data_IF_624160350833
#
_entry.id   IF_624160350833
#
_cell.length_a   1.000
_cell.length_b   1.000
_cell.length_c   1.000
_cell.angle_alpha   90.00
_cell.angle_beta   90.00
_cell.angle_gamma   90.00
#
_symmetry.space_group_name_H-M   'P 1'
#
loop_
_entity.id
_entity.type
_entity.pdbx_description
1 polymer ?
#
# COMPACT_ATOMS: atom_id res chain seq x y z
N UNK A 1 24.85 10.16 -67.81
CA UNK A 1 25.30 9.25 -66.39
C UNK A 1 25.26 9.89 -65.59
N UNK A 2 24.13 9.50 -65.45
CA UNK A 2 22.98 9.10 -63.55
C UNK A 2 24.36 8.76 -62.88
N UNK A 3 24.02 9.56 -62.07
CA UNK A 3 25.09 8.98 -60.24
C UNK A 3 24.69 7.65 -59.51
N UNK A 4 25.23 7.37 -59.66
CA UNK A 4 24.59 5.60 -58.50
C UNK A 4 24.52 6.20 -57.15
N UNK A 5 23.07 5.77 -56.75
CA UNK A 5 23.12 6.59 -55.53
C UNK A 5 23.61 5.55 -54.60
N UNK A 6 24.17 6.27 -53.44
CA UNK A 6 24.84 5.53 -51.94
C UNK A 6 24.33 4.47 -51.31
N UNK A 7 24.00 3.47 -51.12
CA UNK A 7 23.53 2.60 -50.12
C UNK A 7 23.14 2.89 -48.40
N UNK A 8 21.85 3.65 -48.35
CA UNK A 8 20.97 4.45 -47.53
C UNK A 8 20.89 5.09 -47.58
N UNK A 9 20.66 6.35 -48.84
CA UNK A 9 20.21 7.51 -48.94
C UNK A 9 18.87 7.76 -48.80
N UNK A 10 18.36 6.90 -49.19
CA UNK A 10 16.60 6.71 -48.86
C UNK A 10 15.88 6.97 -50.43
N UNK A 11 14.45 7.01 -50.50
CA UNK A 11 14.29 7.29 -51.97
C UNK A 11 13.38 8.75 -51.36
N UNK A 12 13.28 9.87 -52.39
CA UNK A 12 12.93 11.11 -52.51
C UNK A 12 11.84 11.26 -53.74
N UNK A 13 11.00 11.45 -53.38
CA UNK A 13 9.99 11.07 -55.04
C UNK A 13 8.55 12.29 -54.60
N UNK A 14 8.43 12.93 -55.76
CA UNK A 14 6.96 13.98 -55.43
C UNK A 14 5.65 12.74 -55.63
N UNK A 15 5.05 12.86 -54.63
CA UNK A 15 3.20 12.45 -54.82
C UNK A 15 2.31 12.93 -55.29
N UNK A 16 2.06 13.23 -56.50
CA UNK A 16 1.13 14.24 -57.23
C UNK A 16 -0.26 13.89 -56.54
N UNK A 17 -0.52 12.55 -56.29
CA UNK A 17 -1.60 12.89 -55.51
C UNK A 17 -1.99 13.71 -54.50
N UNK A 18 -1.00 13.43 -53.13
CA UNK A 18 -0.68 14.31 -51.96
C UNK A 18 0.14 15.62 -51.99
N UNK A 19 -0.13 16.06 -53.55
CA UNK A 19 1.07 17.09 -53.78
C UNK A 19 1.69 17.28 -52.74
N UNK A 20 2.91 16.58 -52.27
CA UNK A 20 3.65 16.42 -51.35
C UNK A 20 5.00 15.80 -51.81
N UNK A 21 6.46 16.27 -51.37
CA UNK A 21 7.72 15.48 -51.29
C UNK A 21 7.28 14.20 -50.61
N UNK A 22 7.86 13.25 -50.51
CA UNK A 22 8.20 11.84 -49.79
C UNK A 22 9.13 11.19 -50.16
N UNK A 23 10.08 11.40 -48.30
CA UNK A 23 11.08 10.71 -48.66
C UNK A 23 11.10 9.05 -47.66
N UNK A 24 11.91 8.30 -48.14
CA UNK A 24 11.72 7.05 -47.57
C UNK A 24 13.11 6.74 -47.15
N UNK A 25 13.63 5.62 -45.81
CA UNK A 25 14.50 5.03 -45.42
C UNK A 25 14.26 3.77 -45.04
N UNK A 26 15.13 2.35 -45.26
CA UNK A 26 14.92 1.15 -44.81
C UNK A 26 15.54 1.48 -43.48
N UNK A 27 14.78 0.91 -42.44
CA UNK A 27 15.06 1.10 -40.92
C UNK A 27 15.15 -0.15 -40.28
N UNK A 28 15.56 -1.04 -41.20
CA UNK A 28 15.79 -2.81 -40.44
C UNK A 28 14.91 -3.55 -41.30
N UNK A 29 14.89 -5.10 -40.33
CA UNK A 29 14.05 -5.88 -40.86
C UNK A 29 13.16 -6.59 -39.97
N UNK A 30 11.52 -7.21 -40.41
CA UNK A 30 10.75 -7.42 -38.85
C UNK A 30 11.18 -9.00 -38.60
N UNK A 31 10.99 -9.56 -38.21
CA UNK A 31 11.33 -10.92 -37.37
C UNK A 31 10.81 -11.96 -38.07
N UNK A 32 10.32 -11.90 -39.55
CA UNK A 32 10.64 -12.57 -40.71
C UNK A 32 11.32 -12.40 -41.76
N UNK A 33 12.27 -11.49 -41.97
CA UNK A 33 13.30 -10.74 -42.91
C UNK A 33 12.77 -10.40 -43.90
N UNK A 34 11.49 -9.11 -43.83
CA UNK A 34 11.03 -8.41 -44.07
C UNK A 34 11.58 -6.92 -44.13
N UNK A 35 11.74 -6.63 -45.08
CA UNK A 35 12.23 -5.05 -44.75
C UNK A 35 11.30 -3.86 -44.36
N UNK A 36 11.53 -2.80 -42.85
CA UNK A 36 10.64 -2.28 -43.10
C UNK A 36 11.40 -0.67 -43.15
N UNK A 37 10.14 -0.26 -43.92
CA UNK A 37 10.51 1.31 -44.21
C UNK A 37 9.80 2.30 -43.63
N UNK A 38 10.38 3.61 -43.36
CA UNK A 38 9.79 4.75 -42.71
C UNK A 38 9.84 5.79 -43.87
N UNK A 39 8.57 6.61 -43.85
CA UNK A 39 8.58 7.35 -44.71
C UNK A 39 8.17 9.20 -44.26
N UNK A 40 8.99 9.85 -44.12
CA UNK A 40 8.57 11.60 -44.29
C UNK A 40 7.48 12.28 -45.35
N UNK A 41 6.98 13.31 -44.96
CA UNK A 41 6.55 13.51 -46.01
C UNK A 41 6.65 14.97 -45.70
N UNK A 42 7.15 16.49 -46.54
CA UNK A 42 6.66 17.57 -46.66
C UNK A 42 6.40 18.08 -47.95
N UNK A 43 6.11 19.49 -47.88
CA UNK A 43 6.07 20.14 -48.82
C UNK A 43 7.11 20.99 -49.35
N UNK A 44 8.44 20.75 -49.39
CA UNK A 44 9.35 20.85 -49.94
C UNK A 44 10.21 19.58 -50.00
N UNK A 45 11.34 19.37 -50.74
CA UNK A 45 12.60 18.47 -50.75
C UNK A 45 13.14 18.57 -49.07
N UNK A 46 13.32 19.86 -49.00
CA UNK A 46 14.44 20.15 -47.43
C UNK A 46 13.53 19.57 -46.49
N UNK A 47 12.29 19.70 -46.39
CA UNK A 47 11.06 19.40 -45.08
C UNK A 47 11.07 17.78 -45.14
N UNK A 48 10.89 17.16 -46.63
CA UNK A 48 11.08 15.92 -46.61
C UNK A 48 12.26 15.21 -46.29
N UNK A 49 13.26 16.00 -46.56
CA UNK A 49 14.52 15.05 -46.08
C UNK A 49 14.86 15.53 -44.89
N UNK A 50 14.67 16.53 -43.47
CA UNK A 50 14.97 16.86 -42.27
C UNK A 50 13.94 16.03 -42.06
N UNK A 51 12.47 15.89 -41.99
CA UNK A 51 11.64 15.20 -41.58
C UNK A 51 12.37 13.66 -41.30
N UNK A 52 12.71 13.24 -42.47
CA UNK A 52 13.73 11.80 -42.64
C UNK A 52 14.75 11.61 -41.85
N UNK A 53 16.33 12.47 -41.80
CA UNK A 53 17.14 12.66 -40.75
C UNK A 53 16.68 12.24 -39.67
N UNK A 54 15.38 13.04 -39.03
CA UNK A 54 15.03 13.00 -37.68
C UNK A 54 14.38 11.72 -37.41
N UNK A 55 13.56 10.95 -37.97
CA UNK A 55 13.60 9.36 -38.12
C UNK A 55 14.66 8.80 -38.15
N UNK A 56 15.71 9.01 -39.04
CA UNK A 56 17.26 8.39 -38.72
C UNK A 56 17.50 8.00 -37.70
N UNK A 57 17.91 9.58 -37.44
CA UNK A 57 18.65 10.00 -36.06
C UNK A 57 18.05 8.93 -34.95
N UNK A 58 16.50 8.92 -34.33
CA UNK A 58 15.48 7.98 -33.84
C UNK A 58 15.46 6.82 -33.77
N UNK A 59 16.18 6.44 -35.14
CA UNK A 59 16.04 4.99 -35.43
C UNK A 59 17.52 4.33 -34.93
N UNK A 60 18.97 5.33 -35.18
CA UNK A 60 20.33 5.19 -34.90
C UNK A 60 20.57 5.30 -33.17
N UNK A 61 19.76 5.84 -32.99
CA UNK A 61 19.52 6.11 -31.44
C UNK A 61 18.50 4.98 -30.53
N UNK A 62 18.76 3.40 -31.25
CA UNK A 62 17.70 2.28 -30.66
C UNK A 62 16.28 2.61 -30.46
N UNK A 63 15.52 4.40 -30.68
CA UNK A 63 14.14 4.60 -30.58
C UNK A 63 13.22 4.21 -32.07
N UNK A 64 13.46 2.22 -31.99
CA UNK A 64 12.81 2.05 -32.59
C UNK A 64 11.26 1.97 -32.93
N UNK A 65 10.91 3.20 -33.36
CA UNK A 65 8.74 3.09 -33.47
C UNK A 65 8.09 3.51 -32.57
N UNK A 66 8.51 4.89 -31.89
CA UNK A 66 7.13 5.33 -31.17
C UNK A 66 6.40 5.93 -32.46
N UNK A 67 5.12 5.29 -31.93
CA UNK A 67 4.12 5.70 -32.94
C UNK A 67 3.98 7.22 -32.61
N UNK A 68 4.06 8.47 -33.43
CA UNK A 68 4.01 9.24 -33.31
C UNK A 68 3.41 10.66 -32.10
N UNK A 69 1.70 9.03 -31.57
CA UNK A 69 0.46 9.44 -30.94
C UNK A 69 0.79 8.88 -29.97
N UNK A 70 1.90 8.46 -29.48
CA UNK A 70 1.92 7.70 -28.01
C UNK A 70 1.81 8.40 -26.81
N UNK A 71 0.50 8.47 -26.03
CA UNK A 71 0.09 9.04 -24.94
C UNK A 71 0.87 8.71 -24.10
N UNK A 72 0.53 9.77 -22.93
CA UNK A 72 0.82 9.15 -21.41
C UNK A 72 -0.17 8.09 -20.79
N UNK A 73 -1.79 8.50 -21.10
CA UNK A 73 -2.43 7.52 -20.73
C UNK A 73 -2.76 5.95 -21.96
N UNK A 74 -1.63 5.93 -22.93
CA UNK A 74 -1.41 4.83 -23.62
C UNK A 74 -0.16 3.98 -22.65
N UNK A 75 0.51 4.91 -21.86
CA UNK A 75 1.70 4.69 -21.15
C UNK A 75 1.23 3.74 -19.72
N UNK A 76 -0.05 4.55 -19.23
CA UNK A 76 -0.33 4.17 -17.61
C UNK A 76 -1.26 3.29 -18.20
N UNK A 77 -2.38 3.17 -19.36
CA UNK A 77 -3.06 1.74 -19.26
C UNK A 77 -2.15 0.39 -19.63
N UNK A 78 -0.78 0.71 -19.86
CA UNK A 78 -0.36 -0.43 -20.34
C UNK A 78 0.67 -1.35 -19.33
N UNK A 79 0.57 0.02 -18.73
CA UNK A 79 1.44 -0.41 -17.30
C UNK A 79 0.20 -1.05 -16.27
N UNK A 80 -0.60 -0.45 -16.14
CA UNK A 80 -1.95 -1.16 -15.55
C UNK A 80 -2.33 -2.76 -15.81
N UNK A 81 -2.32 -2.62 -17.55
CA UNK A 81 -2.74 -3.93 -18.15
C UNK A 81 -1.30 -5.54 -17.92
N UNK A 82 -0.07 -4.74 -17.98
CA UNK A 82 0.98 -5.52 -18.12
C UNK A 82 2.28 -5.55 -17.04
N UNK A 83 1.93 -4.81 -15.83
CA UNK A 83 3.33 -3.82 -15.11
C UNK A 83 2.68 -4.26 -13.81
N UNK A 84 1.53 -5.00 -13.11
CA UNK A 84 1.31 -5.61 -12.31
C UNK A 84 1.58 -6.80 -11.62
N UNK A 85 2.26 -7.95 -12.56
CA UNK A 85 2.46 -9.25 -11.76
C UNK A 85 2.32 -9.22 -10.57
N UNK A 86 1.91 -10.36 -10.21
CA UNK A 86 2.34 -10.93 -8.74
C UNK A 86 1.67 -9.40 -7.76
N UNK A 87 1.45 -8.65 -7.93
CA UNK A 87 0.80 -7.60 -7.02
C UNK A 87 -0.85 -8.30 -6.51
N UNK A 88 -1.04 -8.21 -5.62
CA UNK A 88 -2.00 -8.17 -4.26
C UNK A 88 -3.17 -7.28 -5.59
N UNK A 89 -4.71 -8.02 -5.57
CA UNK A 89 -5.85 -7.67 -6.72
C UNK A 89 -6.13 -6.34 -6.04
N UNK A 90 -6.26 -5.68 -4.73
CA UNK A 90 -6.92 -4.82 -4.40
C UNK A 90 -5.71 -3.19 -4.33
N UNK A 91 -4.39 -4.28 -4.53
CA UNK A 91 -3.23 -2.91 -4.97
C UNK A 91 -3.22 -2.55 -6.25
N UNK A 92 -3.96 -3.35 -6.92
CA UNK A 92 -4.32 -3.44 -8.72
C UNK A 92 -5.34 -2.57 -9.12
N UNK A 93 -6.50 -2.74 -8.09
CA UNK A 93 -7.43 -2.12 -8.11
C UNK A 93 -7.49 -0.46 -8.01
N UNK A 94 -6.69 -0.52 -6.71
CA UNK A 94 -6.35 1.14 -6.00
C UNK A 94 -5.17 1.90 -7.25
N UNK A 95 -4.50 1.30 -7.61
CA UNK A 95 -3.50 2.01 -9.00
C UNK A 95 -4.39 2.63 -9.85
N UNK A 96 -5.29 1.56 -10.75
CA UNK A 96 -6.37 1.76 -11.64
C UNK A 96 -7.16 2.34 -11.20
N UNK A 97 -8.14 3.14 -10.06
CA UNK A 97 -8.51 4.01 -9.32
C UNK A 97 -8.00 5.55 -9.17
N UNK A 98 -6.55 5.69 -9.04
CA UNK A 98 -6.03 6.23 -9.18
C UNK A 98 -5.47 7.27 -10.28
N UNK A 99 -5.42 6.06 -11.37
CA UNK A 99 -5.02 6.18 -12.48
C UNK A 99 -6.04 7.06 -13.24
N UNK A 100 -7.38 6.25 -13.06
CA UNK A 100 -8.68 6.79 -14.15
C UNK A 100 -9.27 8.10 -12.85
N UNK A 101 -8.74 8.03 -12.00
CA UNK A 101 -9.62 9.71 -11.59
C UNK A 101 -8.65 10.97 -11.54
N UNK A 102 -7.46 10.49 -11.45
CA UNK A 102 -6.40 11.59 -11.15
C UNK A 102 -5.07 12.02 -12.13
N UNK A 103 -4.73 11.07 -13.07
CA UNK A 103 -3.82 10.59 -13.80
C UNK A 103 -4.36 10.90 -15.33
N UNK A 104 -5.27 9.76 -15.32
CA UNK A 104 -5.55 10.05 -17.47
C UNK A 104 -6.59 11.37 -17.81
N UNK A 105 -7.72 11.77 -16.47
CA UNK A 105 -8.08 13.12 -17.25
C UNK A 105 -7.68 14.33 -17.25
N UNK A 106 -6.73 14.20 -15.94
CA UNK A 106 -5.50 15.59 -16.37
C UNK A 106 -4.67 15.44 -17.22
N UNK A 107 -3.91 14.47 -17.36
CA UNK A 107 -2.88 14.35 -18.31
C UNK A 107 -2.77 13.50 -19.26
N UNK A 108 -3.80 12.68 -19.65
CA UNK A 108 -3.23 11.25 -20.40
C UNK A 108 -3.43 11.26 -22.02
N UNK A 109 -4.14 12.38 -22.26
CA UNK A 109 -3.79 12.91 -23.64
C UNK A 109 -2.64 13.65 -24.19
N UNK A 110 -1.47 13.80 -23.44
CA UNK A 110 -0.16 14.51 -23.53
C UNK A 110 0.46 13.70 -24.68
N UNK A 111 1.32 14.06 -25.46
CA UNK A 111 1.83 12.97 -26.05
C UNK A 111 3.04 12.77 -25.20
N UNK A 112 3.41 11.26 -24.87
CA UNK A 112 4.54 10.99 -23.96
C UNK A 112 6.03 11.87 -24.20
N UNK A 113 6.09 11.89 -25.38
CA UNK A 113 7.45 12.38 -25.93
C UNK A 113 7.32 14.25 -25.35
N UNK A 114 6.36 14.82 -25.31
CA UNK A 114 5.89 15.92 -25.02
C UNK A 114 5.91 16.20 -23.55
N UNK A 115 5.74 15.34 -23.12
CA UNK A 115 5.35 15.21 -21.25
C UNK A 115 6.75 16.37 -21.15
N UNK A 116 6.77 17.04 -19.77
CA UNK A 116 7.91 17.92 -19.11
C UNK A 116 7.40 17.63 -17.31
N UNK A 117 8.45 18.23 -17.01
CA UNK A 117 8.81 18.09 -15.60
C UNK A 117 7.53 19.38 -15.17
N UNK A 118 7.29 20.30 -16.04
CA UNK A 118 6.24 21.33 -15.61
C UNK A 118 4.73 20.59 -15.73
N UNK A 119 4.43 19.59 -16.27
CA UNK A 119 3.21 19.20 -16.89
C UNK A 119 2.92 18.26 -15.46
N UNK A 120 3.85 17.46 -15.00
CA UNK A 120 3.90 16.47 -13.59
C UNK A 120 3.78 17.25 -12.62
N UNK A 121 4.72 18.56 -12.37
CA UNK A 121 4.38 19.28 -10.98
C UNK A 121 3.47 19.81 -10.90
N UNK A 122 2.72 20.42 -12.28
CA UNK A 122 1.67 20.97 -12.09
C UNK A 122 0.18 19.95 -11.94
N UNK A 123 0.18 18.89 -12.27
CA UNK A 123 -0.80 17.94 -12.05
C UNK A 123 -0.29 17.53 -10.45
N UNK A 124 0.58 17.53 -9.69
CA UNK A 124 0.53 17.24 -8.73
C UNK A 124 0.43 18.37 -7.05
N UNK A 125 0.99 19.61 -7.89
CA UNK A 125 0.44 20.37 -7.07
C UNK A 125 -1.25 20.75 -7.29
N UNK A 126 -1.74 21.02 -8.29
CA UNK A 126 -3.19 20.79 -8.21
C UNK A 126 -3.72 19.52 -7.37
N UNK A 127 -3.46 18.52 -7.52
CA UNK A 127 -3.78 17.34 -6.68
C UNK A 127 -3.29 17.68 -5.07
N UNK A 128 -2.21 18.21 -4.62
CA UNK A 128 -1.89 18.45 -3.36
C UNK A 128 -3.58 19.13 -2.74
N UNK A 129 -4.02 20.19 -3.12
CA UNK A 129 -5.12 20.83 -2.54
C UNK A 129 -6.04 19.70 -1.85
N UNK A 130 -6.25 18.72 -2.31
CA UNK A 130 -7.18 17.75 -2.23
C UNK A 130 -6.84 16.16 -2.21
N UNK A 131 -5.84 15.59 -1.93
CA UNK A 131 -5.04 14.64 -1.75
C UNK A 131 -4.25 15.05 -0.57
N UNK A 132 -3.94 13.60 0.31
CA UNK A 132 -2.42 13.57 0.70
C UNK A 132 -1.63 13.57 0.43
N UNK A 133 -0.07 13.74 0.89
CA UNK A 133 0.86 13.59 0.84
C UNK A 133 1.40 11.83 0.16
N UNK A 134 0.86 10.61 0.91
CA UNK A 134 0.80 9.73 0.63
C UNK A 134 0.11 9.52 -0.96
N UNK A 135 -0.61 10.07 -1.36
CA UNK A 135 -1.55 9.81 -2.48
C UNK A 135 -1.20 9.78 -3.67
N UNK A 136 -0.53 11.44 -3.64
CA UNK A 136 0.11 11.96 -4.65
C UNK A 136 1.30 11.56 -4.42
N UNK A 137 2.27 10.55 -3.35
CA UNK A 137 3.24 9.61 -3.80
C UNK A 137 2.71 8.28 -4.58
N UNK A 138 1.46 7.87 -4.34
CA UNK A 138 0.86 6.76 -5.47
C UNK A 138 1.07 6.99 -6.62
N UNK A 139 0.37 8.37 -7.07
CA UNK A 139 0.53 9.13 -8.28
C UNK A 139 1.57 9.20 -9.01
N UNK A 140 2.63 10.05 -8.20
CA UNK A 140 3.65 10.04 -9.12
C UNK A 140 4.53 8.62 -9.05
N UNK A 141 4.52 7.90 -8.02
CA UNK A 141 4.73 6.24 -8.67
C UNK A 141 4.17 5.29 -9.72
N UNK A 142 2.88 5.77 -9.97
CA UNK A 142 2.16 5.14 -10.99
C UNK A 142 2.83 5.59 -12.58
N UNK A 143 3.07 7.13 -12.46
CA UNK A 143 3.16 7.35 -13.34
C UNK A 143 4.67 7.21 -13.77
N UNK A 144 6.04 7.20 -12.85
CA UNK A 144 7.03 6.90 -12.92
C UNK A 144 7.20 5.53 -13.81
N UNK A 145 6.60 4.88 -12.62
CA UNK A 145 6.90 3.34 -13.15
C UNK A 145 6.10 3.05 -15.16
N UNK A 146 5.01 3.44 -15.21
CA UNK A 146 4.08 3.89 -16.13
C UNK A 146 5.19 4.01 -17.54
N UNK A 147 5.90 5.34 -17.22
CA UNK A 147 6.87 5.95 -18.01
C UNK A 147 8.46 4.78 -18.17
N UNK A 148 8.26 4.35 -17.12
CA UNK A 148 9.75 3.43 -16.96
C UNK A 148 9.53 2.16 -17.93
N UNK A 149 8.36 1.92 -17.71
CA UNK A 149 7.72 0.88 -18.38
C UNK A 149 7.90 0.86 -20.16
N UNK A 150 7.56 2.18 -20.27
CA UNK A 150 7.69 3.10 -21.99
C UNK A 150 9.08 3.03 -22.42
N UNK A 151 9.42 3.20 -21.25
CA UNK A 151 11.52 3.72 -21.48
C UNK A 151 12.00 2.43 -21.98
N UNK A 152 11.11 1.30 -21.75
CA UNK A 152 12.11 -0.37 -22.09
C UNK A 152 11.66 -0.75 -23.26
N UNK A 153 10.39 0.25 -23.47
CA UNK A 153 9.72 -0.23 -24.72
C UNK A 153 9.97 0.62 -26.20
N UNK A 154 10.96 1.27 -25.71
CA UNK A 154 11.80 2.33 -26.93
C UNK A 154 10.72 3.67 -27.12
N UNK A 155 9.73 3.84 -26.32
CA UNK A 155 8.46 4.51 -26.72
C UNK A 155 9.14 6.60 -25.56
N UNK A 156 10.17 6.31 -25.14
CA UNK A 156 10.53 7.66 -24.43
C UNK A 156 11.74 7.16 -23.86
N UNK A 157 12.97 8.24 -24.21
CA UNK A 157 14.29 8.40 -23.84
C UNK A 157 14.43 8.06 -22.82
N UNK A 158 13.84 9.44 -21.97
CA UNK A 158 14.12 9.80 -20.61
C UNK A 158 12.92 9.63 -19.66
N UNK A 159 13.03 9.14 -18.66
CA UNK A 159 11.98 9.21 -17.58
C UNK A 159 12.06 10.31 -16.64
N UNK A 160 11.47 11.67 -17.32
CA UNK A 160 10.99 12.95 -16.46
C UNK A 160 10.15 12.79 -15.23
N UNK A 161 10.01 11.90 -14.75
CA UNK A 161 8.65 11.92 -13.88
C UNK A 161 10.02 11.89 -12.54
N UNK A 162 10.81 11.01 -12.72
CA UNK A 162 12.20 10.97 -11.34
C UNK A 162 12.88 12.31 -11.02
N UNK A 163 12.57 13.05 -11.62
CA UNK A 163 13.12 14.70 -11.44
C UNK A 163 12.41 15.59 -10.74
N UNK A 164 11.00 15.29 -11.00
CA UNK A 164 9.64 15.56 -10.36
C UNK A 164 9.53 15.61 -8.48
N UNK A 165 10.13 16.45 -7.81
CA UNK A 165 9.49 16.20 -5.76
C UNK A 165 7.83 16.27 -5.81
N UNK A 166 7.81 15.42 -4.73
CA UNK A 166 6.13 14.87 -4.39
C UNK A 166 6.28 16.30 -2.94
N UNK A 167 4.83 17.43 -3.93
CA UNK A 167 4.55 18.49 -2.81
C UNK A 167 3.98 17.93 -1.72
N UNK A 168 4.13 19.11 -0.17
CA UNK A 168 3.03 17.91 0.96
C UNK A 168 1.96 18.37 0.26
N UNK A 169 1.10 17.40 0.60
CA UNK A 169 -1.00 17.46 0.31
C UNK A 169 -1.28 17.50 1.88
N UNK A 170 -2.86 17.76 1.28
CA UNK A 170 -3.74 17.56 2.74
C UNK A 170 -3.25 16.98 3.91
N UNK A 171 -3.21 17.51 4.65
CA UNK A 171 -3.01 16.75 6.03
C UNK A 171 -3.61 15.46 6.31
N UNK A 172 -3.20 14.33 6.29
CA UNK A 172 -4.45 13.17 7.09
C UNK A 172 -4.82 13.11 8.29
N UNK A 173 -6.06 12.60 8.48
CA UNK A 173 -6.32 12.36 9.74
C UNK A 173 -4.90 11.35 10.92
N UNK A 174 -4.75 12.16 12.04
CA UNK A 174 -4.02 11.40 12.78
C UNK A 174 -3.94 10.41 13.07
N UNK A 175 -3.23 9.21 13.31
CA UNK A 175 -3.91 7.71 14.15
C UNK A 175 -3.74 8.23 15.81
N UNK A 176 -5.06 8.18 16.35
CA UNK A 176 -5.20 8.41 17.77
C UNK A 176 -5.18 7.02 18.82
N UNK A 177 -4.77 6.76 19.73
CA UNK A 177 -4.76 5.90 20.60
C UNK A 177 -5.65 6.30 21.90
N UNK A 178 -6.39 5.33 22.16
CA UNK A 178 -6.89 5.72 23.71
C UNK A 178 -6.28 5.75 24.88
N UNK A 179 -6.43 6.47 25.97
CA UNK A 179 -6.12 6.68 27.12
C UNK A 179 -6.37 5.64 27.58
N UNK A 180 -5.97 4.86 29.00
CA UNK A 180 -5.99 4.08 29.94
C UNK A 180 -7.68 3.74 30.32
N UNK A 181 -7.96 5.23 30.64
CA UNK A 181 -9.54 5.32 30.97
C UNK A 181 -10.57 5.47 30.15
N UNK A 182 -9.90 5.50 28.36
CA UNK A 182 -11.06 5.17 27.56
C UNK A 182 -11.16 4.09 26.76
N UNK A 183 -9.80 3.26 27.21
CA UNK A 183 -9.85 1.80 26.48
C UNK A 183 -10.85 1.10 27.93
N UNK A 184 -10.94 0.83 29.13
CA UNK A 184 -11.73 0.85 30.32
C UNK A 184 -13.23 1.15 29.61
N UNK A 185 -13.15 2.34 29.46
CA UNK A 185 -15.04 2.57 29.00
C UNK A 185 -14.84 1.96 27.74
N UNK A 186 -14.58 2.02 26.95
CA UNK A 186 -14.78 0.99 25.51
C UNK A 186 -14.67 -0.52 25.65
N UNK A 187 -13.98 -0.98 26.37
CA UNK A 187 -14.21 -2.13 27.07
C UNK A 187 -15.27 -3.12 27.89
N UNK A 188 -15.93 -1.75 28.76
CA UNK A 188 -17.44 -1.87 29.63
C UNK A 188 -18.60 -1.51 28.57
N UNK A 189 -18.23 -0.78 27.50
CA UNK A 189 -19.55 -0.16 26.71
C UNK A 189 -19.56 -1.43 25.98
N UNK A 190 -18.28 -2.29 25.37
CA UNK A 190 -18.34 -3.38 24.38
C UNK A 190 -19.62 -4.79 25.04
N UNK A 191 -19.24 -4.74 26.75
CA UNK A 191 -19.89 -6.08 27.50
C UNK A 191 -21.57 -5.72 26.92
N UNK A 192 -22.14 -4.34 26.91
CA UNK A 192 -23.39 -4.09 26.10
C UNK A 192 -23.90 -4.64 25.09
N UNK A 193 -22.44 -4.89 24.17
CA UNK A 193 -22.53 -5.05 22.62
C UNK A 193 -23.04 -6.78 22.63
N UNK A 194 -23.52 -6.78 21.01
CA UNK A 194 -23.90 -8.24 20.68
C UNK A 194 -22.39 -8.71 20.88
N UNK A 195 -22.03 -10.23 21.52
CA UNK A 195 -21.08 -11.24 22.02
C UNK A 195 -20.00 -11.42 20.70
N UNK A 196 -20.41 -11.62 19.25
CA UNK A 196 -19.53 -11.16 18.20
C UNK A 196 -18.84 -9.70 18.49
N UNK A 197 -19.49 -8.76 18.69
CA UNK A 197 -18.62 -7.47 18.80
C UNK A 197 -18.14 -6.91 19.95
N UNK A 198 -18.28 -7.57 21.09
CA UNK A 198 -17.74 -7.57 22.69
C UNK A 198 -16.51 -8.05 21.80
N UNK A 199 -16.24 -9.75 21.57
CA UNK A 199 -15.08 -10.39 21.48
C UNK A 199 -14.23 -9.69 20.41
N UNK A 200 -15.01 -9.16 19.09
CA UNK A 200 -13.80 -8.45 18.74
C UNK A 200 -13.15 -7.25 18.81
N UNK A 201 -13.77 -6.81 19.73
CA UNK A 201 -13.37 -5.32 20.31
C UNK A 201 -11.79 -5.55 21.17
N UNK A 202 -12.23 -6.65 22.01
CA UNK A 202 -11.79 -7.04 23.49
C UNK A 202 -10.67 -7.83 22.89
N UNK A 203 -10.62 -8.74 21.97
CA UNK A 203 -9.18 -9.46 21.52
C UNK A 203 -8.50 -8.82 20.49
N UNK A 204 -9.13 -7.24 20.03
CA UNK A 204 -8.79 -6.71 18.95
C UNK A 204 -7.50 -5.71 20.25
N UNK A 205 -7.82 -4.99 20.89
CA UNK A 205 -7.51 -4.29 21.84
C UNK A 205 -6.71 -4.70 23.21
N UNK A 206 -6.71 -5.92 22.85
CA UNK A 206 -5.79 -6.77 23.99
C UNK A 206 -4.22 -7.58 23.77
N UNK A 207 -4.67 -8.08 22.29
CA UNK A 207 -3.66 -8.87 21.44
C UNK A 207 -2.89 -7.37 20.53
N UNK A 208 -3.26 -6.81 20.10
CA UNK A 208 -2.87 -5.80 19.19
C UNK A 208 -3.38 -6.47 17.61
N UNK A 209 -3.76 -7.70 16.95
CA UNK A 209 -4.08 -7.75 15.93
C UNK A 209 -4.87 -6.76 15.29
N UNK A 210 -4.48 -6.93 13.66
CA UNK A 210 -4.94 -6.05 13.09
C UNK A 210 -6.39 -6.49 12.23
N UNK A 211 -6.95 -5.62 12.13
CA UNK A 211 -8.43 -6.05 12.00
C UNK A 211 -8.42 -6.64 10.25
N UNK A 212 -7.64 -7.04 9.45
CA UNK A 212 -7.40 -7.96 8.39
C UNK A 212 -7.31 -9.46 9.03
N UNK A 213 -6.67 -9.85 10.31
CA UNK A 213 -6.58 -10.78 10.90
C UNK A 213 -7.80 -11.09 11.44
N UNK A 214 -7.71 -10.28 12.17
CA UNK A 214 -9.36 -10.66 13.05
C UNK A 214 -10.48 -10.98 12.04
N UNK A 215 -10.56 -10.30 10.96
CA UNK A 215 -11.73 -10.97 9.98
C UNK A 215 -11.91 -12.30 9.12
N UNK A 216 -10.11 -12.62 9.33
CA UNK A 216 -9.72 -14.10 8.94
C UNK A 216 -9.37 -15.25 10.19
N UNK A 217 -9.48 -14.75 11.26
CA UNK A 217 -8.99 -15.73 12.14
C UNK A 217 -10.49 -16.74 12.49
N UNK A 218 -9.83 -18.00 12.63
CA UNK A 218 -10.43 -18.99 12.85
C UNK A 218 -10.51 -20.44 13.71
N UNK A 219 -11.47 -20.92 14.19
CA UNK A 219 -11.65 -21.18 15.76
C UNK A 219 -10.50 -22.18 15.60
N UNK A 220 -10.04 -23.27 15.03
CA UNK A 220 -8.76 -23.94 15.16
C UNK A 220 -7.69 -23.06 15.43
N UNK A 221 -7.60 -21.53 14.99
CA UNK A 221 -6.26 -20.77 15.53
C UNK A 221 -6.57 -20.13 16.86
N UNK A 222 -7.13 -20.86 17.43
CA UNK A 222 -8.17 -20.00 19.01
C UNK A 222 -7.79 -21.32 19.83
N UNK A 223 -6.95 -21.09 20.65
CA UNK A 223 -7.00 -22.28 22.06
C UNK A 223 -7.36 -21.14 23.21
N UNK A 224 -8.35 -21.47 23.47
CA UNK A 224 -8.85 -20.77 25.42
C UNK A 224 -8.97 -21.63 26.42
N UNK A 225 -8.82 -22.91 26.13
CA UNK A 225 -8.64 -23.60 27.53
C UNK A 225 -7.21 -23.77 27.82
N UNK A 226 -6.16 -23.48 26.58
CA UNK A 226 -4.80 -23.72 26.62
C UNK A 226 -4.70 -25.83 26.74
N UNK A 227 -3.40 -25.47 27.47
CA UNK A 227 -2.80 -27.32 27.39
C UNK A 227 -2.14 -26.88 28.33
N UNK A 228 -2.69 -27.01 29.93
CA UNK A 228 -2.04 -27.14 31.23
C UNK A 228 -1.05 -28.46 31.36
N UNK A 229 -1.58 -29.57 30.82
CA UNK A 229 -0.78 -30.53 31.03
C UNK A 229 0.45 -31.03 30.44
N UNK A 230 0.36 -29.60 29.16
CA UNK A 230 1.82 -30.11 28.51
C UNK A 230 3.33 -29.70 29.13
N UNK A 231 3.80 -30.03 28.99
CA UNK A 231 5.58 -29.60 29.66
C UNK A 231 6.33 -28.94 28.55
N UNK A 232 6.67 -27.73 28.74
CA UNK A 232 5.71 -26.70 29.67
C UNK A 232 4.36 -26.12 29.07
N UNK A 233 3.76 -26.40 30.28
CA UNK A 233 1.98 -26.01 30.30
C UNK A 233 1.95 -24.84 28.56
N UNK A 234 0.95 -24.79 27.98
CA UNK A 234 0.51 -24.06 27.05
C UNK A 234 -0.88 -22.90 27.86
N UNK A 235 -0.23 -21.73 27.41
CA UNK A 235 -1.45 -20.82 28.20
C UNK A 235 -2.67 -20.55 27.37
N UNK A 236 -3.64 -20.56 27.50
CA UNK A 236 -4.90 -19.73 26.49
C UNK A 236 -3.98 -18.40 25.06
N UNK A 237 -4.37 -19.11 24.29
CA UNK A 237 -3.99 -18.78 23.06
C UNK A 237 -4.40 -18.00 21.69
N UNK A 238 -3.64 -17.48 20.91
CA UNK A 238 -3.86 -17.09 19.25
C UNK A 238 -3.13 -16.97 18.70
N UNK A 239 -3.52 -18.34 17.71
CA UNK A 239 -1.96 -17.59 16.44
C UNK A 239 -2.79 -16.74 15.00
N UNK A 240 -2.10 -15.69 14.97
CA UNK A 240 -2.67 -14.79 14.03
C UNK A 240 -1.85 -15.36 12.53
N UNK A 241 -2.25 -16.25 12.09
CA UNK A 241 -1.38 -17.10 11.03
C UNK A 241 -1.94 -16.33 9.28
N UNK A 242 -3.19 -15.96 9.36
CA UNK A 242 -3.96 -14.87 8.27
C UNK A 242 -4.51 -13.91 8.13
N UNK A 243 -4.82 -13.90 6.78
CA UNK A 243 -5.53 -12.67 6.71
C UNK A 243 -6.95 -12.84 5.46
N UNK A 244 -7.49 -11.60 5.46
CA UNK A 244 -8.59 -11.77 4.90
C UNK A 244 -7.98 -11.03 2.93
N UNK A 245 -6.88 -11.26 2.67
CA UNK A 245 -6.32 -11.24 1.30
C UNK A 245 -6.15 -12.20 0.76
N UNK A 246 -6.40 -11.90 -0.74
CA UNK A 246 -6.12 -13.10 -1.92
C UNK A 246 -4.99 -13.91 -1.80
N UNK A 247 -5.03 -15.24 -1.40
CA UNK A 247 -4.30 -16.03 -1.23
C UNK A 247 -4.42 -16.18 0.58
N UNK A 248 -4.67 -15.77 1.45
CA UNK A 248 -5.47 -16.01 3.18
C UNK A 248 -4.34 -15.79 3.74
N UNK A 249 -3.04 -15.30 3.26
CA UNK A 249 -1.89 -15.02 3.87
C UNK A 249 -1.61 -13.74 4.52
N UNK A 250 -1.09 -13.57 5.79
CA UNK A 250 -0.75 -12.22 6.04
C UNK A 250 0.51 -11.73 5.65
N UNK A 251 0.61 -10.29 5.65
CA UNK A 251 1.09 -9.51 4.70
C UNK A 251 2.57 -9.96 4.18
N UNK A 252 2.98 -10.54 5.26
CA UNK A 252 4.35 -10.95 4.97
C UNK A 252 4.77 -12.13 6.25
N UNK A 253 5.16 -13.23 5.95
CA UNK A 253 5.59 -14.50 6.91
C UNK A 253 6.13 -14.50 8.30
N UNK A 254 6.85 -13.23 8.50
CA UNK A 254 7.10 -12.64 9.46
C UNK A 254 6.06 -11.90 10.62
N UNK A 255 4.84 -11.82 9.93
CA UNK A 255 3.49 -11.61 10.72
C UNK A 255 3.08 -12.68 11.27
N UNK A 256 3.03 -13.63 11.07
CA UNK A 256 2.55 -14.97 11.71
C UNK A 256 3.31 -15.18 13.03
N UNK A 257 2.13 -15.02 14.29
CA UNK A 257 2.53 -15.48 15.62
C UNK A 257 1.57 -15.73 16.38
N UNK A 258 2.07 -16.42 17.37
CA UNK A 258 0.79 -17.12 18.69
C UNK A 258 0.93 -16.06 19.33
N UNK A 259 0.03 -15.52 20.02
CA UNK A 259 -0.13 -14.69 20.93
C UNK A 259 -0.75 -15.60 21.99
N UNK A 260 -0.52 -15.60 23.85
CA UNK A 260 -0.87 -15.69 24.59
C UNK A 260 -1.91 -14.65 24.96
N UNK A 261 -3.54 -15.15 25.30
CA UNK A 261 -4.55 -14.64 25.57
C UNK A 261 -4.70 -14.15 27.17
N UNK A 262 -4.94 -12.76 27.00
CA UNK A 262 -5.13 -12.22 28.58
C UNK A 262 -6.60 -12.67 28.45
N UNK A 263 -6.95 -13.22 30.22
CA UNK A 263 -8.06 -13.91 30.88
C UNK A 263 -9.42 -12.89 30.01
N UNK A 264 -9.51 -11.68 30.40
CA UNK A 264 -10.53 -11.00 29.37
C UNK A 264 -11.20 -11.59 28.43
N UNK A 265 -10.13 -11.48 27.44
CA UNK A 265 -9.95 -12.10 25.75
C UNK A 265 -10.09 -13.42 25.38
N UNK A 266 -10.13 -14.57 26.58
CA UNK A 266 -9.82 -15.75 26.76
C UNK A 266 -11.86 -15.90 26.91
N UNK A 267 -12.30 -14.95 27.59
CA UNK A 267 -13.71 -15.61 28.43
C UNK A 267 -14.53 -14.41 27.63
N UNK A 268 -14.08 -13.53 26.71
CA UNK A 268 -15.17 -13.51 25.30
C UNK A 268 -15.02 -13.54 24.37
N UNK A 269 -13.94 -14.69 24.20
CA UNK A 269 -14.30 -15.83 22.84
C UNK A 269 -14.65 -17.10 22.96
N UNK A 270 -15.11 -17.56 24.91
CA UNK A 270 -15.56 -18.75 25.44
C UNK A 270 -16.99 -18.44 24.69
N UNK A 271 -17.36 -16.83 25.51
CA UNK A 271 -18.80 -16.88 25.30
C UNK A 271 -19.33 -16.17 23.79
N UNK A 272 -18.63 -16.19 23.04
CA UNK A 272 -19.19 -16.07 21.66
C UNK A 272 -18.66 -17.64 20.81
N UNK A 273 -17.79 -18.33 21.49
CA UNK A 273 -17.65 -19.92 20.67
C UNK A 273 -19.65 -20.61 21.55
N UNK A 274 -19.89 -20.29 22.32
CA UNK A 274 -20.73 -20.88 22.96
C UNK A 274 -22.39 -20.28 22.40
N UNK A 275 -21.99 -19.32 21.37
CA UNK A 275 -23.51 -18.38 20.97
C UNK A 275 -23.11 -19.07 19.40
N UNK A 276 -22.19 -20.22 18.59
CA UNK A 276 -21.85 -20.25 17.70
C UNK A 276 -23.43 -20.85 17.22
N UNK A 277 -23.09 -21.29 15.62
CA UNK A 277 -23.54 -21.61 14.60
C UNK A 277 -23.22 -23.09 14.33
N UNK A 278 -22.26 -23.01 14.30
CA UNK A 278 -21.50 -24.25 13.64
C UNK A 278 -21.32 -25.61 14.52
N UNK A 279 -21.64 -26.79 13.61
CA UNK A 279 -21.03 -27.97 14.34
C UNK A 279 -20.65 -28.58 15.50
N UNK A 280 -19.33 -27.94 14.94
CA UNK A 280 -18.05 -28.77 15.45
C UNK A 280 -17.61 -28.38 16.92
N UNK A 281 -17.50 -29.12 17.80
CA UNK A 281 -17.97 -29.78 19.37
C UNK A 281 -16.62 -28.61 20.35
N UNK A 282 -15.48 -29.10 19.69
CA UNK A 282 -14.25 -28.63 20.12
C UNK A 282 -13.77 -27.43 18.96
N UNK A 283 -13.21 -26.28 19.27
CA UNK A 283 -12.57 -25.23 18.84
C UNK A 283 -11.39 -25.26 18.33
N UNK A 284 -10.78 -26.08 18.35
CA UNK A 284 -9.39 -26.63 17.68
C UNK A 284 -9.36 -27.39 15.91
N UNK A 285 -10.79 -27.89 16.52
CA UNK A 285 -11.06 -29.25 14.80
C UNK A 285 -12.13 -28.33 14.12
N UNK A 286 -12.57 -26.91 14.42
CA UNK A 286 -13.18 -25.96 13.95
C UNK A 286 -12.63 -24.99 12.38
N UNK A 287 -12.72 -25.26 11.32
CA UNK A 287 -12.68 -24.58 10.51
C UNK A 287 -13.14 -23.18 9.93
N UNK A 288 -13.86 -22.73 11.09
CA UNK A 288 -14.71 -21.79 10.59
C UNK A 288 -14.37 -20.54 11.16
N UNK A 289 -14.64 -19.61 10.26
CA UNK A 289 -14.46 -18.04 11.26
C UNK A 289 -14.91 -17.71 12.57
N UNK A 290 -13.85 -17.26 13.13
CA UNK A 290 -14.81 -16.74 14.77
C UNK A 290 -15.73 -15.81 14.40
N UNK A 291 -15.36 -14.34 13.54
CA UNK A 291 -16.34 -13.35 13.38
C UNK A 291 -16.95 -13.54 12.09
N UNK A 292 -17.88 -14.20 11.53
CA UNK A 292 -19.27 -14.06 11.19
C UNK A 292 -20.27 -12.94 11.01
N UNK A 293 -21.20 -13.01 10.24
CA UNK A 293 -22.35 -12.26 10.08
C UNK A 293 -23.57 -12.86 10.77
N UNK A 294 -24.74 -12.87 10.99
CA UNK A 294 -25.99 -13.61 11.44
C UNK A 294 -25.99 -14.75 10.62
N UNK A 295 -25.82 -14.71 9.44
CA UNK A 295 -26.11 -15.39 8.29
C UNK A 295 -24.80 -16.41 7.82
N UNK A 296 -23.68 -16.51 9.21
CA UNK A 296 -22.48 -17.27 8.56
C UNK A 296 -21.76 -16.70 7.38
N UNK A 297 -21.49 -15.49 7.20
CA UNK A 297 -20.77 -15.14 6.21
C UNK A 297 -19.65 -14.26 6.94
N UNK A 298 -18.73 -14.15 6.09
CA UNK A 298 -17.41 -13.11 6.44
C UNK A 298 -17.51 -11.84 6.67
N UNK A 299 -17.47 -11.38 7.55
CA UNK A 299 -17.60 -9.99 8.47
C UNK A 299 -16.73 -8.68 7.41
N UNK A 300 -17.70 -7.56 6.79
CA UNK A 300 -16.66 -7.08 5.76
C UNK A 300 -16.10 -5.77 6.85
N UNK A 301 -15.16 -4.91 6.09
CA UNK A 301 -14.70 -3.97 6.94
C UNK A 301 -15.56 -2.77 7.34
N UNK A 302 -16.74 -2.56 6.01
CA UNK A 302 -17.46 -1.18 6.57
C UNK A 302 -18.59 -1.60 7.68
N UNK A 303 -18.85 -2.82 8.11
CA UNK A 303 -19.73 -3.67 8.85
C UNK A 303 -19.07 -3.40 10.61
N UNK A 304 -18.06 -4.29 10.22
CA UNK A 304 -17.01 -3.63 11.54
C UNK A 304 -16.93 -2.64 11.90
N UNK A 305 -16.19 -1.81 11.34
CA UNK A 305 -16.45 -0.12 11.01
C UNK A 305 -17.54 0.61 11.79
N UNK A 306 -18.79 0.31 11.40
CA UNK A 306 -20.30 0.79 11.67
C UNK A 306 -20.20 0.37 13.21
N UNK A 307 -20.42 -0.74 13.28
CA UNK A 307 -20.71 -1.03 14.58
C UNK A 307 -19.79 -1.20 15.70
N UNK A 308 -18.66 -1.46 15.51
CA UNK A 308 -17.63 -0.21 16.34
C UNK A 308 -17.94 0.75 16.60
N UNK A 309 -18.41 1.66 15.76
CA UNK A 309 -18.31 2.92 16.08
C UNK A 309 -19.51 2.97 17.21
N UNK A 310 -20.28 2.51 17.04
CA UNK A 310 -21.86 2.12 18.02
C UNK A 310 -21.11 2.16 19.59
N UNK A 311 -20.16 1.39 19.46
CA UNK A 311 -19.84 1.05 20.84
C UNK A 311 -19.25 2.23 21.58
N UNK A 312 -17.84 2.41 20.81
CA UNK A 312 -17.57 3.94 20.82
C UNK A 312 -18.32 4.96 21.67
N UNK A 313 -19.29 5.51 21.17
CA UNK A 313 -20.18 6.34 21.04
C UNK A 313 -21.11 5.50 22.27
N UNK A 314 -21.21 4.43 22.61
CA UNK A 314 -21.72 4.40 23.78
C UNK A 314 -20.60 4.26 25.08
N UNK A 315 -19.56 4.68 24.72
CA UNK A 315 -18.35 4.61 25.56
C UNK A 315 -18.13 6.02 25.76
N UNK A 316 -18.99 6.88 25.51
CA UNK A 316 -18.76 8.77 25.05
C UNK A 316 -17.47 9.38 24.58
N UNK A 317 -17.31 8.49 23.44
CA UNK A 317 -16.69 9.36 22.31
C UNK A 317 -17.03 9.31 21.55
N UNK A 318 -16.25 10.36 20.52
CA UNK A 318 -17.11 10.81 19.22
C UNK A 318 -16.82 9.46 18.18
N UNK A 319 -17.44 8.93 17.54
CA UNK A 319 -17.71 7.77 16.77
C UNK A 319 -17.24 7.36 15.87
N UNK A 320 -17.54 8.19 14.73
CA UNK A 320 -16.98 9.38 13.54
C UNK A 320 -14.70 9.47 13.39
N UNK A 321 -14.95 9.85 14.69
CA UNK A 321 -13.30 9.97 14.89
C UNK A 321 -12.25 8.48 15.30
N UNK A 322 -13.22 7.69 15.50
CA UNK A 322 -12.64 6.25 15.76
C UNK A 322 -12.71 4.74 14.68
N UNK A 323 -11.73 4.54 14.60
CA UNK A 323 -12.08 3.17 13.33
C UNK A 323 -11.52 1.78 14.00
N UNK A 324 -11.78 0.45 14.00
CA UNK A 324 -11.25 -0.89 14.60
C UNK A 324 -9.61 -0.68 14.84
N UNK A 325 -9.15 -0.19 13.16
CA UNK A 325 -7.24 -0.01 13.41
C UNK A 325 -6.60 0.39 14.71
N UNK A 326 -7.27 1.54 15.52
CA UNK A 326 -7.32 2.17 16.54
C UNK A 326 -7.23 1.54 17.72
N UNK A 327 -7.64 0.50 17.97
CA UNK A 327 -7.61 -0.61 18.79
C UNK A 327 -5.99 -1.10 19.39
N UNK A 328 -5.33 -1.40 17.76
CA UNK A 328 -3.84 -1.95 17.85
C UNK A 328 -2.88 -0.90 18.28
N UNK A 329 -3.41 0.78 17.81
CA UNK A 329 -2.87 1.40 18.01
C UNK A 329 -2.48 1.76 19.91
N UNK A 330 -3.85 1.74 20.42
CA UNK A 330 -4.04 1.44 21.80
C UNK A 330 -3.09 0.67 22.59
N UNK A 331 -3.44 -0.88 21.91
CA UNK A 331 -2.87 -1.81 22.43
C UNK A 331 -1.35 -1.19 22.31
N UNK A 332 -0.61 -0.49 21.54
CA UNK A 332 0.79 -0.20 21.70
C UNK A 332 1.13 0.61 22.86
N UNK A 333 0.27 1.95 22.71
CA UNK A 333 -0.01 2.99 23.25
C UNK A 333 0.33 2.27 24.73
N UNK A 334 -0.44 1.97 25.19
CA UNK A 334 -0.79 1.60 26.60
C UNK A 334 0.23 0.61 27.07
N UNK A 335 0.55 -0.55 26.42
CA UNK A 335 2.17 -1.25 26.56
C UNK A 335 3.57 -0.06 26.38
N UNK A 336 3.47 0.59 25.75
CA UNK A 336 4.54 1.69 26.34
C UNK A 336 4.44 2.22 27.09
N UNK A 337 3.25 2.68 27.59
CA UNK A 337 3.20 3.75 28.83
C UNK A 337 3.31 2.84 30.15
N UNK A 338 2.86 1.45 29.69
CA UNK A 338 3.35 0.60 30.91
C UNK A 338 5.01 -0.03 30.77
N UNK A 339 6.04 1.14 30.13
CA UNK A 339 7.32 0.45 30.36
C UNK A 339 7.65 -1.01 29.66
N UNK A 340 6.73 -1.19 28.68
CA UNK A 340 7.05 -2.72 27.91
C UNK A 340 8.13 -2.39 27.00
N UNK A 341 9.40 -3.15 26.62
CA UNK A 341 10.44 -2.55 25.57
C UNK A 341 9.93 -2.47 24.95
N UNK A 342 10.18 -1.93 23.58
CA UNK A 342 9.68 -1.41 22.09
C UNK A 342 10.02 -2.90 21.10
N UNK A 343 10.91 -3.69 21.22
CA UNK A 343 11.32 -4.72 20.81
C UNK A 343 10.30 -5.77 21.23
N UNK A 344 9.76 -5.57 22.02
CA UNK A 344 8.61 -6.85 22.44
C UNK A 344 7.33 -6.01 22.41
N UNK A 345 6.86 -5.15 22.19
CA UNK A 345 6.22 -4.29 21.55
C UNK A 345 6.13 -4.89 20.14
N UNK A 346 6.88 -5.15 19.24
CA UNK A 346 7.81 -4.95 18.21
C UNK A 346 7.09 -6.49 17.52
N UNK A 347 7.26 -7.36 18.31
CA UNK A 347 7.22 -8.92 18.23
C UNK A 347 5.90 -8.92 18.15
N UNK A 348 5.15 -8.98 19.66
CA UNK A 348 3.80 -8.68 19.33
C UNK A 348 2.80 -8.20 18.63
N UNK A 349 3.08 -7.34 18.02
CA UNK A 349 2.30 -6.76 17.02
C UNK A 349 2.69 -7.03 15.57
N UNK A 350 3.83 -7.85 15.28
CA UNK A 350 4.48 -8.44 13.76
C UNK A 350 4.91 -7.39 13.00
N UNK A 351 5.38 -6.48 13.57
CA UNK A 351 6.34 -5.35 12.97
C UNK A 351 7.79 -6.39 12.29
N UNK A 352 8.36 -5.60 11.09
CA UNK A 352 9.62 -6.36 10.65
C UNK A 352 10.87 -5.88 10.86
N UNK A 353 10.22 -4.77 11.66
CA UNK A 353 11.55 -3.78 12.52
C UNK A 353 11.08 -2.55 13.51
N UNK A 354 11.45 -1.98 14.53
CA UNK A 354 11.64 -1.42 15.70
C UNK A 354 10.85 0.21 14.98
N UNK A 355 11.33 0.47 14.08
CA UNK A 355 11.12 1.12 13.20
C UNK A 355 9.90 1.47 12.74
N UNK A 356 8.69 1.20 12.29
CA UNK A 356 7.69 0.98 12.30
C UNK A 356 6.87 1.34 13.52
N UNK A 357 7.06 0.65 14.70
CA UNK A 357 6.36 0.61 16.08
C UNK A 357 7.32 2.01 16.09
N UNK A 358 8.16 2.82 16.32
CA UNK A 358 8.94 3.94 16.60
C UNK A 358 8.37 4.95 15.64
N UNK A 359 8.15 4.87 14.48
CA UNK A 359 7.78 5.91 13.52
C UNK A 359 6.55 6.22 13.81
N UNK A 360 5.62 5.25 14.14
CA UNK A 360 4.26 5.51 14.56
C UNK A 360 3.82 5.88 15.77
N UNK A 361 4.05 5.54 16.44
CA UNK A 361 4.13 5.92 17.85
C UNK A 361 5.10 6.88 18.73
N UNK A 362 6.09 7.48 18.17
CA UNK A 362 7.26 8.10 18.53
C UNK A 362 6.28 9.48 19.11
N UNK A 363 5.68 10.19 18.73
CA UNK A 363 4.74 11.13 19.29
C UNK A 363 3.79 11.01 20.20
N UNK A 364 4.13 9.66 20.82
CA UNK A 364 3.23 9.24 22.29
C UNK A 364 4.36 8.62 22.99
N UNK A 365 5.75 8.26 22.88
CA UNK A 365 6.92 8.02 23.43
C UNK A 365 6.91 9.41 24.66
N UNK A 366 6.89 8.94 25.41
CA UNK A 366 7.53 10.31 26.33
C UNK A 366 8.81 11.06 25.99
N UNK A 367 9.04 12.52 25.95
CA UNK A 367 9.56 13.10 25.60
C UNK A 367 11.30 12.97 26.33
N UNK A 368 11.09 12.10 27.14
CA UNK A 368 12.37 11.87 28.35
C UNK A 368 12.60 10.62 28.43
N UNK A 369 13.56 10.02 27.94
CA UNK A 369 14.52 8.72 28.07
C UNK A 369 14.67 8.66 29.41
N UNK A 370 13.59 8.42 30.70
CA UNK A 370 13.87 8.27 32.03
C UNK A 370 14.94 6.70 32.08
N UNK A 371 14.74 5.81 31.60
CA UNK A 371 15.60 4.28 32.00
C UNK A 371 16.38 4.38 32.37
N UNK A 372 17.78 5.52 31.59
CA UNK A 372 19.06 5.55 32.01
C UNK A 372 19.62 5.75 32.48
N UNK A 373 18.54 7.07 32.96
CA UNK A 373 19.13 7.55 34.39
C UNK A 373 19.24 6.69 35.37
N UNK A 374 17.86 6.49 35.79
CA UNK A 374 17.59 5.51 37.15
C UNK A 374 18.82 4.47 37.05
N UNK A 375 19.15 3.44 35.93
CA UNK A 375 20.02 2.43 36.38
C UNK A 375 21.63 2.97 36.41
N UNK A 376 21.35 4.54 35.67
CA UNK A 376 22.71 5.22 35.74
C UNK A 376 23.10 5.27 37.44
N UNK A 377 22.03 5.53 37.99
CA UNK A 377 22.20 6.53 39.38
C UNK A 377 22.58 5.22 40.76
N UNK A 378 21.62 4.04 40.25
CA UNK A 378 21.49 3.01 40.89
C UNK A 378 22.95 1.75 40.61
N UNK A 379 23.82 2.05 39.23
CA UNK A 379 24.96 1.58 39.28
C UNK A 379 26.24 2.51 39.82
N UNK A 380 25.97 3.90 39.52
CA UNK A 380 26.76 5.02 39.96
C UNK A 380 26.14 5.88 41.11
N UNK A 381 25.82 5.70 42.29
CA UNK A 381 24.82 6.40 42.66
C UNK A 381 25.82 8.00 43.54
N UNK A 382 25.20 8.59 43.47
CA UNK A 382 25.27 10.46 43.82
C UNK A 382 26.22 10.20 45.21
N UNK A 383 27.48 10.54 45.03
CA UNK A 383 28.56 11.01 46.32
C UNK A 383 27.56 11.30 47.28
N UNK A 384 27.72 11.19 49.01
CA UNK A 384 27.33 12.15 49.61
C UNK A 384 27.66 13.13 49.88
N UNK A 385 27.09 14.08 49.72
CA UNK A 385 27.53 15.83 50.28
C UNK A 385 28.98 15.72 51.16
N UNK A 386 29.95 16.19 50.64
CA UNK A 386 31.02 16.64 52.20
C UNK A 386 30.83 16.73 52.70
N UNK A 387 30.86 16.36 54.28
CA UNK A 387 31.11 17.21 55.18
C UNK A 387 31.73 18.60 55.11
N UNK A 388 31.34 19.49 55.97
CA UNK A 388 32.23 21.17 56.05
C UNK A 388 33.33 20.56 56.94
#
# INVERSE_FOLDING_TARGET
MTKRRSRGDGGLFWDERRQRWIASVTVGYDGRGKRVFRRASGRTKTEAKDKLKEIQRAYDDGMVTAATGYTVGDAVTYWLAYGLNGRDPHTVEMYRIYAEIHIIPAIGKRKLRELTVEDVEKLLAEKSVILSTRSLRIIHSILSRAVRKAQVRDKIRRNIVLLCEVPEGRTGRPSKSLTLVQAEAVLTAAERAPARMRAYIVVSLLTGARTEEMRALRWHDVDVPGQPEADPPIPPSVALVRSVRAGGDTKTRKSRRALMLPQRAADALQDLWETRTCAHEMMRDCPCLVFVTRTGRPLEARNVRRDFRKVVEMAGLAGREWAPRELRHSFVSLLSDARVPIESISRLVGHRSTMVTETVYRKQLRPVIEGGAEVMDRILPARPPREP
#
